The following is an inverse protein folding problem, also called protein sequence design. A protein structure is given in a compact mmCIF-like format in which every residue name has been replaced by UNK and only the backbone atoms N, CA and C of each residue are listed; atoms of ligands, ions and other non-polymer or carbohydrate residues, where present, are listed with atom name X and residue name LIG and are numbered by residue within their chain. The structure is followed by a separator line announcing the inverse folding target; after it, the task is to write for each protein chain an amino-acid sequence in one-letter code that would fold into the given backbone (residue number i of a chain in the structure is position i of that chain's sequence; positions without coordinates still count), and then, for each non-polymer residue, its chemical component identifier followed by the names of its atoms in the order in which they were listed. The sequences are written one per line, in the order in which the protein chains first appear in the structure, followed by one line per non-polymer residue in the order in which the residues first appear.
data_IF_732868647366
#
_entry.id   IF_732868647366
#
_cell.length_a   1.000
_cell.length_b   1.000
_cell.length_c   1.000
_cell.angle_alpha   90.00
_cell.angle_beta   90.00
_cell.angle_gamma   90.00
#
_symmetry.space_group_name_H-M   'P 1'
#
loop_
_entity.id
_entity.type
_entity.pdbx_description
1 polymer ?
#
# COMPACT_ATOMS: atom_id res chain seq x y z
N UNK A 1 23.40 -16.24 11.71
CA UNK A 1 21.79 -15.68 11.72
C UNK A 1 21.76 -14.56 12.05
N UNK A 2 21.44 -12.86 11.34
CA UNK A 2 21.03 -11.85 11.49
C UNK A 2 19.92 -11.84 11.88
N UNK A 3 19.82 -10.64 12.38
CA UNK A 3 17.85 -10.69 12.65
C UNK A 3 17.74 -9.76 11.38
N UNK A 4 16.74 -9.62 10.75
CA UNK A 4 15.98 -9.40 9.18
C UNK A 4 15.61 -8.15 9.47
N UNK A 5 14.93 -8.26 10.94
CA UNK A 5 14.40 -6.85 10.98
C UNK A 5 14.52 -6.02 12.30
N UNK A 6 14.70 -4.91 12.93
CA UNK A 6 15.03 -3.99 14.15
C UNK A 6 13.63 -3.59 14.26
N UNK A 7 13.10 -3.28 15.40
CA UNK A 7 12.14 -2.43 16.39
C UNK A 7 13.12 -0.70 16.42
N UNK A 8 12.40 -0.01 16.11
CA UNK A 8 12.67 1.66 16.39
C UNK A 8 11.05 2.19 17.54
N UNK A 9 11.71 2.90 18.43
CA UNK A 9 10.71 3.34 19.16
C UNK A 9 11.14 4.92 19.51
N UNK A 10 10.09 5.70 20.48
CA UNK A 10 10.75 6.82 20.88
C UNK A 10 11.42 7.63 20.01
N UNK A 11 12.33 8.21 20.91
CA UNK A 11 14.26 8.80 20.45
C UNK A 11 14.20 8.16 19.32
N UNK A 12 14.71 6.69 19.08
CA UNK A 12 15.36 6.30 18.02
C UNK A 12 14.38 6.08 16.54
N UNK A 13 13.03 5.93 16.79
CA UNK A 13 12.42 6.23 15.59
C UNK A 13 12.22 7.62 15.37
N UNK A 14 12.06 8.49 15.97
CA UNK A 14 12.38 10.34 15.45
C UNK A 14 13.57 10.55 14.88
N UNK A 15 14.81 10.05 15.11
CA UNK A 15 15.83 9.83 14.67
C UNK A 15 15.90 9.48 12.96
N UNK A 16 15.32 8.65 13.13
CA UNK A 16 15.51 7.41 11.84
C UNK A 16 14.44 7.88 11.17
N UNK A 17 13.26 8.60 11.35
CA UNK A 17 12.30 9.26 10.43
C UNK A 17 13.09 10.47 10.00
N UNK A 18 13.75 11.59 10.84
CA UNK A 18 14.30 12.76 10.70
C UNK A 18 15.04 12.28 9.72
N UNK A 19 16.21 11.57 9.42
CA UNK A 19 17.11 11.25 8.96
C UNK A 19 16.40 10.42 7.52
N UNK A 20 15.44 9.53 7.38
CA UNK A 20 14.74 9.57 6.30
C UNK A 20 14.13 10.57 5.46
N UNK A 21 13.76 11.45 5.93
CA UNK A 21 13.18 12.51 5.76
C UNK A 21 13.70 13.53 4.59
N UNK A 22 14.92 13.56 5.65
CA UNK A 22 15.68 14.43 5.21
C UNK A 22 16.63 14.17 4.33
N UNK A 23 17.10 12.47 4.15
CA UNK A 23 17.76 12.01 3.04
C UNK A 23 16.64 12.39 1.20
N UNK A 24 15.35 12.63 1.51
CA UNK A 24 14.55 12.73 0.43
C UNK A 24 14.83 13.96 -0.77
N UNK A 25 15.03 14.35 -2.08
CA UNK A 25 15.02 15.34 -2.36
C UNK A 25 14.11 16.39 -2.84
N UNK A 26 13.86 17.99 -2.94
CA UNK A 26 12.43 18.49 -2.83
C UNK A 26 11.85 18.26 -1.46
N UNK A 27 12.07 18.07 -0.50
CA UNK A 27 11.51 18.51 1.09
C UNK A 27 12.48 19.61 1.80
N UNK A 28 11.38 20.17 1.89
CA UNK A 28 12.11 21.65 2.61
C UNK A 28 12.02 21.38 4.25
N UNK A 29 13.05 21.84 4.81
CA UNK A 29 13.73 21.43 6.35
C UNK A 29 12.72 21.53 7.02
N UNK A 30 11.35 22.69 6.86
CA UNK A 30 9.90 22.52 7.62
C UNK A 30 9.23 21.70 7.59
N UNK A 31 9.08 21.07 5.87
CA UNK A 31 7.88 19.93 6.21
C UNK A 31 8.73 18.73 6.84
N UNK A 32 10.33 18.50 6.24
CA UNK A 32 10.99 17.72 7.21
C UNK A 32 10.04 17.19 8.63
N UNK A 33 10.41 18.75 9.23
CA UNK A 33 10.03 18.72 10.96
C UNK A 33 8.97 18.30 11.18
N UNK A 34 7.89 18.73 10.23
CA UNK A 34 6.29 18.53 10.28
C UNK A 34 5.80 17.02 10.21
N UNK A 35 6.51 16.61 9.30
CA UNK A 35 6.48 15.00 8.78
C UNK A 35 7.17 14.04 10.06
N UNK A 36 8.01 14.29 10.90
CA UNK A 36 8.83 13.73 11.87
C UNK A 36 8.45 13.74 12.57
N UNK A 37 7.39 14.97 13.31
CA UNK A 37 6.51 14.90 14.54
C UNK A 37 4.86 14.67 14.14
N UNK A 38 4.43 14.37 12.96
CA UNK A 38 3.50 13.95 12.71
C UNK A 38 3.58 12.02 13.09
N UNK A 39 4.82 11.44 12.23
CA UNK A 39 5.30 10.10 13.08
C UNK A 39 5.43 9.63 14.14
N UNK A 40 6.12 10.57 14.96
CA UNK A 40 6.73 10.06 16.46
C UNK A 40 4.87 10.29 17.26
N UNK A 41 3.67 11.10 17.40
CA UNK A 41 2.45 11.10 17.02
C UNK A 41 1.64 10.13 17.23
N UNK A 42 1.50 9.70 16.25
CA UNK A 42 1.02 8.40 15.47
C UNK A 42 1.37 7.07 15.10
N UNK A 43 3.05 7.23 15.70
CA UNK A 43 3.34 5.59 14.89
C UNK A 43 4.33 5.37 16.42
N UNK A 44 3.58 4.23 17.43
CA UNK A 44 4.14 3.71 18.50
C UNK A 44 5.64 3.52 18.57
N UNK A 45 6.01 2.42 16.59
CA UNK A 45 6.64 1.60 16.48
C UNK A 45 7.17 1.30 15.22
N UNK A 46 8.32 1.26 14.80
CA UNK A 46 8.84 1.15 13.65
C UNK A 46 9.88 0.35 13.55
N UNK A 47 9.12 -1.14 12.27
CA UNK A 47 10.57 -2.32 11.84
C UNK A 47 11.23 -1.65 10.70
N UNK A 48 12.37 -1.59 11.32
CA UNK A 48 13.47 -1.40 9.54
C UNK A 48 14.17 -2.76 9.18
N UNK A 49 14.58 -2.91 8.35
CA UNK A 49 15.36 -4.07 7.72
C UNK A 49 16.73 -3.62 7.72
N UNK A 50 17.11 -4.90 8.48
CA UNK A 50 18.71 -4.92 8.02
C UNK A 50 19.78 -4.82 7.26
N UNK A 51 20.61 -5.14 6.51
CA UNK A 51 21.08 -3.55 7.72
C UNK A 51 20.72 -2.11 6.75
N UNK A 52 20.17 -1.34 7.35
CA UNK A 52 20.10 -0.24 7.15
C UNK A 52 20.99 0.53 5.95
N UNK A 53 20.03 0.68 5.28
CA UNK A 53 21.00 1.28 4.05
C UNK A 53 21.68 2.41 4.12
N UNK A 54 23.25 2.72 3.88
CA UNK A 54 24.07 4.00 4.34
C UNK A 54 23.31 4.80 3.30
N UNK A 55 23.05 5.90 4.01
CA UNK A 55 22.61 7.18 3.31
C UNK A 55 23.64 8.35 3.42
N UNK A 56 24.96 7.79 2.85
CA UNK A 56 25.94 7.94 2.71
C UNK A 56 25.51 9.95 1.89
N UNK A 57 25.94 10.28 2.41
CA UNK A 57 26.66 12.24 1.31
C UNK A 57 27.07 11.92 0.35
N UNK A 58 26.97 12.05 -0.90
CA UNK A 58 27.07 11.54 -2.11
C UNK A 58 26.16 11.63 -3.16
N UNK A 59 26.22 13.15 -3.62
CA UNK A 59 25.61 13.13 -5.53
C UNK A 59 26.61 12.64 -6.29
N UNK A 60 25.94 12.15 -7.16
CA UNK A 60 26.31 12.14 -9.18
C UNK A 60 25.56 11.50 -9.63
N UNK A 61 24.15 12.48 -10.35
CA UNK A 61 24.47 12.20 -11.89
C UNK A 61 23.04 10.62 -12.49
N UNK A 62 21.96 10.90 -12.26
CA UNK A 62 20.82 10.25 -13.16
C UNK A 62 19.47 10.61 -13.47
N UNK A 63 19.45 11.96 -13.90
CA UNK A 63 18.78 12.56 -15.28
C UNK A 63 17.42 12.02 -15.23
N UNK A 64 16.75 12.48 -14.57
CA UNK A 64 15.44 13.20 -15.01
C UNK A 64 14.16 11.82 -15.63
N UNK A 65 12.82 12.02 -14.85
CA UNK A 65 11.61 12.91 -15.41
C UNK A 65 11.04 13.73 -14.41
N UNK A 66 10.76 15.12 -13.55
CA UNK A 66 10.45 15.83 -13.77
C UNK A 66 8.76 15.64 -13.96
N UNK A 67 7.85 15.95 -13.00
CA UNK A 67 6.17 15.81 -13.17
C UNK A 67 6.32 16.68 -11.81
N UNK A 68 6.13 18.07 -11.81
CA UNK A 68 5.57 19.07 -10.54
C UNK A 68 4.06 18.06 -10.16
N UNK A 69 3.58 18.38 -8.50
CA UNK A 69 2.94 18.72 -8.02
C UNK A 69 2.68 20.42 -7.73
N UNK A 70 1.78 20.75 -7.51
CA UNK A 70 0.69 20.45 -6.51
C UNK A 70 -0.11 21.46 -7.03
N UNK A 71 -1.45 20.90 -6.73
CA UNK A 71 -2.94 21.74 -5.82
C UNK A 71 -3.95 21.63 -6.69
N UNK A 72 -5.19 20.83 -5.54
CA UNK A 72 -6.21 22.23 -4.92
C UNK A 72 -7.38 22.10 -5.79
N UNK A 73 -8.38 21.32 -5.48
CA UNK A 73 -9.68 21.85 -6.12
C UNK A 73 -10.61 22.23 -6.97
N UNK A 74 -11.83 21.71 -7.38
CA UNK A 74 -13.00 22.21 -8.04
C UNK A 74 -13.56 21.66 -9.18
N UNK A 75 -14.31 21.01 -9.71
CA UNK A 75 -15.69 21.10 -10.16
C UNK A 75 -15.13 22.04 -12.04
N UNK A 76 -15.41 21.08 -13.27
CA UNK A 76 -15.32 21.47 -14.61
C UNK A 76 -15.60 20.00 -15.18
N UNK A 77 -16.88 20.07 -15.74
CA UNK A 77 -16.97 19.02 -16.78
C UNK A 77 -16.11 19.14 -18.45
N UNK A 78 -15.56 18.16 -18.75
CA UNK A 78 -14.94 18.03 -19.84
C UNK A 78 -14.70 16.55 -20.43
N UNK A 79 -14.90 15.83 -21.19
CA UNK A 79 -14.39 14.54 -22.04
C UNK A 79 -14.41 13.44 -21.35
N UNK A 80 -14.90 12.25 -21.71
CA UNK A 80 -15.17 11.22 -21.07
C UNK A 80 -13.21 10.46 -20.72
N UNK A 81 -12.68 10.34 -20.06
CA UNK A 81 -10.89 9.69 -19.65
C UNK A 81 -11.38 8.82 -20.65
N UNK A 82 -9.82 8.07 -21.27
CA UNK A 82 -9.49 6.96 -22.29
C UNK A 82 -9.59 5.63 -20.88
N UNK A 83 -10.51 4.38 -21.28
CA UNK A 83 -10.66 3.51 -20.60
C UNK A 83 -9.49 3.16 -19.54
N UNK A 84 -9.43 3.30 -18.43
CA UNK A 84 -8.69 3.45 -17.63
C UNK A 84 -8.09 1.76 -17.41
N UNK A 85 -6.96 2.04 -17.60
CA UNK A 85 -6.26 0.72 -17.63
C UNK A 85 -6.61 -0.29 -16.19
N UNK A 86 -7.14 -1.29 -15.66
CA UNK A 86 -7.43 -2.06 -14.70
C UNK A 86 -6.51 -1.98 -13.67
N UNK A 87 -6.12 -1.20 -12.71
CA UNK A 87 -5.29 -0.89 -11.79
C UNK A 87 -6.06 -2.38 -10.45
N UNK A 88 -5.09 -3.28 -10.59
CA UNK A 88 -5.71 -4.55 -9.10
C UNK A 88 -5.12 -4.20 -7.99
N UNK A 89 -4.31 -2.79 -7.77
CA UNK A 89 -3.72 -2.29 -6.55
C UNK A 89 -4.23 -1.46 -6.13
N UNK A 90 -5.54 -0.92 -6.87
CA UNK A 90 -6.25 0.19 -6.61
C UNK A 90 -6.88 0.11 -4.97
N UNK A 91 -7.54 -1.25 -4.85
CA UNK A 91 -7.30 -1.43 -3.29
C UNK A 91 -7.12 -2.39 -3.05
N UNK A 92 -6.81 -3.03 -1.53
CA UNK A 92 -6.62 -4.22 -0.96
C UNK A 92 -7.50 -4.70 -0.83
N UNK A 93 -7.90 -6.03 -1.64
CA UNK A 93 -9.26 -7.28 -0.98
C UNK A 93 -9.07 -7.23 0.71
N UNK A 94 -8.15 -7.75 1.47
CA UNK A 94 -8.25 -7.95 2.78
C UNK A 94 -8.21 -6.40 3.52
N UNK A 95 -7.72 -5.49 3.53
CA UNK A 95 -7.92 -4.08 4.02
C UNK A 95 -9.16 -3.66 3.83
N UNK A 96 -9.93 -4.27 2.67
CA UNK A 96 -11.54 -3.48 2.40
C UNK A 96 -12.03 -4.62 3.45
N UNK A 97 -11.91 -5.53 3.42
CA UNK A 97 -12.74 -7.08 4.37
C UNK A 97 -12.14 -6.83 5.86
N UNK A 98 -11.70 -6.35 6.35
CA UNK A 98 -11.47 -5.58 7.41
C UNK A 98 -11.81 -4.29 7.91
N UNK A 99 -11.94 -3.71 7.48
CA UNK A 99 -13.09 -2.39 6.99
C UNK A 99 -14.57 -2.35 7.02
N UNK A 100 -14.65 -2.91 5.98
CA UNK A 100 -16.22 -2.79 5.36
C UNK A 100 -17.03 -4.16 5.47
N UNK A 101 -16.45 -5.29 5.97
CA UNK A 101 -16.85 -6.44 5.94
C UNK A 101 -16.44 -7.51 4.44
N UNK A 102 -17.42 -8.33 4.57
CA UNK A 102 -17.53 -8.92 3.33
C UNK A 102 -18.36 -8.51 2.29
N UNK A 103 -19.86 -7.59 2.46
CA UNK A 103 -20.58 -7.19 1.94
C UNK A 103 -19.76 -5.96 1.19
N UNK A 104 -18.98 -5.71 1.62
CA UNK A 104 -18.21 -4.17 1.39
C UNK A 104 -17.14 -4.51 0.38
N UNK A 105 -16.34 -5.56 0.12
CA UNK A 105 -15.70 -6.23 -0.39
C UNK A 105 -16.65 -6.63 -1.64
N UNK A 106 -17.46 -7.83 -1.57
CA UNK A 106 -18.59 -7.80 -3.05
C UNK A 106 -19.07 -7.04 -3.67
N UNK A 107 -19.56 -5.95 -3.20
CA UNK A 107 -19.82 -4.77 -3.99
C UNK A 107 -18.83 -4.01 -4.34
N UNK A 108 -17.60 -4.23 -4.13
CA UNK A 108 -16.60 -3.66 -4.98
C UNK A 108 -16.33 -4.45 -6.14
N UNK A 109 -16.76 -5.90 -5.84
CA UNK A 109 -16.03 -6.77 -6.83
C UNK A 109 -17.34 -6.76 -7.93
N UNK A 110 -18.09 -6.56 -7.72
CA UNK A 110 -19.35 -6.31 -8.65
C UNK A 110 -19.21 -5.72 -9.63
N UNK A 111 -18.41 -4.19 -9.86
CA UNK A 111 -18.22 -3.44 -10.54
C UNK A 111 -16.64 -4.15 -11.42
N UNK A 112 -16.56 -4.75 -11.08
CA UNK A 112 -15.45 -5.79 -12.10
C UNK A 112 -15.81 -7.10 -12.42
N UNK A 113 -14.91 -6.91 -13.48
CA UNK A 113 -15.74 -7.95 -15.06
C UNK A 113 -14.69 -9.26 -14.57
N UNK A 114 -14.95 -10.25 -15.28
CA UNK A 114 -14.29 -11.63 -15.00
C UNK A 114 -12.09 -11.75 -14.96
N UNK A 115 -12.49 -10.89 -16.23
CA UNK A 115 -10.47 -11.31 -16.51
C UNK A 115 -9.95 -10.34 -15.17
N UNK A 116 -10.68 -9.03 -15.08
CA UNK A 116 -9.46 -8.36 -13.59
C UNK A 116 -10.01 -9.03 -12.68
N UNK A 117 -11.27 -9.72 -12.09
CA UNK A 117 -11.58 -10.68 -10.77
C UNK A 117 -9.65 -11.70 -10.90
N UNK A 118 -9.78 -12.21 -11.74
CA UNK A 118 -8.58 -13.79 -12.25
C UNK A 118 -6.87 -12.89 -11.95
N UNK A 119 -6.94 -12.00 -12.51
CA UNK A 119 -5.81 -10.24 -12.52
C UNK A 119 -5.86 -9.95 -10.97
N UNK A 120 -6.49 -9.39 -10.18
CA UNK A 120 -6.63 -8.63 -8.95
C UNK A 120 -6.26 -10.24 -8.56
N UNK A 121 -6.90 -11.15 -8.26
CA UNK A 121 -6.63 -12.42 -7.25
C UNK A 121 -4.71 -12.87 -7.26
N UNK A 122 -4.59 -13.02 -8.49
CA UNK A 122 -2.84 -13.04 -8.97
C UNK A 122 -2.11 -11.83 -7.88
N UNK A 123 -2.29 -10.84 -8.17
CA UNK A 123 -1.60 -9.60 -7.70
C UNK A 123 -1.53 -9.52 -6.48
N UNK A 124 -2.87 -10.29 -5.58
CA UNK A 124 -2.85 -10.20 -4.58
C UNK A 124 -2.64 -11.52 -3.57
N UNK A 125 -2.24 -11.78 -4.03
CA UNK A 125 -2.41 -13.34 -3.95
C UNK A 125 -3.24 -14.20 -3.02
N UNK A 126 -4.43 -14.45 -3.27
CA UNK A 126 -5.60 -14.92 -3.05
C UNK A 126 -5.53 -16.17 -4.03
N UNK A 127 -5.82 -16.82 -2.65
CA UNK A 127 -5.97 -18.71 -3.56
C UNK A 127 -7.43 -18.75 -4.37
N UNK A 128 -7.29 -19.14 -5.13
CA UNK A 128 -8.67 -19.05 -6.20
C UNK A 128 -9.02 -20.66 -6.30
N UNK A 129 -10.17 -21.15 -6.40
CA UNK A 129 -10.05 -22.58 -7.00
C UNK A 129 -9.60 -22.89 -8.19
N UNK A 130 -9.29 -24.26 -8.80
CA UNK A 130 -8.56 -24.36 -9.92
C UNK A 130 -10.27 -24.71 -10.82
N UNK A 131 -9.82 -24.13 -11.93
CA UNK A 131 -11.71 -24.22 -12.86
C UNK A 131 -11.98 -23.33 -13.86
N UNK A 132 -12.96 -23.49 -14.01
CA UNK A 132 -13.55 -22.39 -14.97
C UNK A 132 -14.64 -21.85 -14.37
N UNK A 133 -14.33 -21.15 -12.98
CA UNK A 133 -15.71 -20.62 -12.40
C UNK A 133 -16.89 -19.56 -13.08
N UNK A 134 -17.39 -19.11 -12.61
CA UNK A 134 -18.29 -18.17 -13.52
C UNK A 134 -18.22 -16.80 -12.75
N UNK A 135 -18.33 -15.77 -13.28
CA UNK A 135 -17.98 -14.35 -12.55
C UNK A 135 -18.78 -14.63 -11.21
N UNK A 136 -19.64 -14.95 -10.72
CA UNK A 136 -20.14 -14.68 -9.60
C UNK A 136 -19.46 -15.57 -8.67
N UNK A 137 -19.23 -16.97 -8.77
CA UNK A 137 -18.16 -17.84 -8.39
C UNK A 137 -16.61 -17.21 -7.79
N UNK A 138 -16.06 -16.36 -8.66
CA UNK A 138 -14.68 -15.66 -8.52
C UNK A 138 -14.99 -14.79 -7.73
N UNK A 139 -16.18 -14.37 -7.89
CA UNK A 139 -16.13 -13.04 -6.51
C UNK A 139 -16.55 -13.69 -5.37
N UNK A 140 -16.91 -14.52 -5.51
CA UNK A 140 -17.52 -14.87 -3.72
C UNK A 140 -16.06 -15.97 -3.66
N UNK A 141 -15.49 -16.62 -4.28
CA UNK A 141 -14.28 -17.44 -4.28
C UNK A 141 -13.10 -15.91 -3.78
N UNK A 142 -13.01 -15.09 -4.61
CA UNK A 142 -12.16 -14.10 -3.89
C UNK A 142 -12.53 -13.20 -2.55
N UNK A 143 -13.72 -13.24 -2.00
CA UNK A 143 -14.31 -12.75 -0.91
C UNK A 143 -13.69 -14.53 0.39
N UNK A 144 -13.62 -14.98 0.08
CA UNK A 144 -13.30 -16.44 1.00
C UNK A 144 -12.26 -16.33 1.01
N UNK A 145 -11.32 -16.27 -0.27
CA UNK A 145 -9.83 -16.59 -0.02
C UNK A 145 -9.58 -15.04 0.62
N UNK A 146 -10.03 -14.29 1.00
CA UNK A 146 -9.08 -12.94 1.92
C UNK A 146 -10.09 -13.19 3.42
N UNK A 147 -11.01 -13.71 3.26
CA UNK A 147 -11.30 -13.86 4.71
C UNK A 147 -10.15 -15.07 5.50
N UNK A 148 -9.84 -16.20 4.41
CA UNK A 148 -9.19 -17.42 5.01
C UNK A 148 -7.43 -16.94 5.20
N UNK A 149 -7.22 -15.75 4.35
CA UNK A 149 -6.01 -15.02 4.85
C UNK A 149 -5.80 -14.43 5.70
N UNK A 150 -6.74 -13.39 6.41
CA UNK A 150 -7.16 -12.65 7.59
C UNK A 150 -7.08 -14.13 8.92
N UNK A 151 -7.88 -14.85 8.43
CA UNK A 151 -7.47 -15.56 9.26
C UNK A 151 -6.29 -16.16 9.67
N UNK A 152 -5.78 -17.05 8.74
CA UNK A 152 -4.25 -17.37 8.44
C UNK A 152 -3.43 -16.49 9.49
N UNK A 153 -3.69 -14.85 8.99
CA UNK A 153 -2.76 -14.23 9.49
C UNK A 153 -3.14 -14.64 11.01
N UNK A 154 -4.39 -14.17 11.50
CA UNK A 154 -4.45 -13.51 13.23
C UNK A 154 -4.05 -15.10 13.73
N UNK A 155 -4.55 -16.39 13.40
CA UNK A 155 -3.58 -18.12 14.14
C UNK A 155 -1.77 -17.67 13.82
N UNK A 156 -1.19 -17.30 12.98
CA UNK A 156 0.17 -16.99 12.77
C UNK A 156 0.85 -16.15 13.94
N UNK A 157 -0.15 -14.93 14.36
CA UNK A 157 -0.05 -14.11 15.35
C UNK A 157 0.13 -14.40 16.89
N UNK A 158 -0.96 -15.36 16.98
CA UNK A 158 -1.41 -16.64 18.08
C UNK A 158 -0.62 -16.90 18.90
#
# INVERSE_FOLDING_TARGET
MGKATRSLSGASQKKYVRDLVGSIDGITPEAAAALTSACEREIAQVRVRLPIPERGKSAKSGKKNAGTEPARAESSAAAPPPPAEFDPFAFSVVVVVTKEGRDGLASKLAAIGPANLRALAKAQHVALPEGDLSTEDLRAAIVEGALQRIANRKAAAS
#
